data_IF_368034439690
#
_entry.id   IF_368034439690
#
_cell.length_a   1.000
_cell.length_b   1.000
_cell.length_c   1.000
_cell.angle_alpha   90.00
_cell.angle_beta   90.00
_cell.angle_gamma   90.00
#
_symmetry.space_group_name_H-M   'P 1'
#
loop_
_entity.id
_entity.type
_entity.pdbx_description
1 polymer ?
#
# COMPACT_ATOMS: atom_id res chain seq x y z
N UNK A 1 -17.67 18.26 8.23
CA UNK A 1 -18.86 18.02 9.01
C UNK A 1 -18.68 16.76 9.67
N UNK A 2 -18.64 16.48 11.16
CA UNK A 2 -18.74 15.60 11.84
C UNK A 2 -19.76 15.08 11.96
N UNK A 3 -20.26 13.87 11.98
CA UNK A 3 -21.55 13.62 11.82
C UNK A 3 -21.47 12.34 13.33
N UNK A 4 -22.79 11.72 13.68
CA UNK A 4 -22.60 10.64 14.38
C UNK A 4 -22.22 9.06 13.36
N UNK A 5 -22.97 9.54 12.79
CA UNK A 5 -22.66 8.34 11.67
C UNK A 5 -21.06 7.95 11.22
N UNK A 6 -20.82 9.21 10.88
CA UNK A 6 -19.33 9.71 10.38
C UNK A 6 -18.55 8.91 11.79
N UNK A 7 -18.26 9.53 12.92
CA UNK A 7 -17.51 9.72 13.80
C UNK A 7 -17.76 7.44 14.34
N UNK A 8 -19.02 7.16 14.61
CA UNK A 8 -19.39 5.74 14.87
C UNK A 8 -18.52 4.66 13.40
N UNK A 9 -18.09 4.91 12.43
CA UNK A 9 -17.41 4.44 11.14
C UNK A 9 -15.97 4.54 11.55
N UNK A 10 -15.70 5.83 11.76
CA UNK A 10 -14.34 6.05 11.81
C UNK A 10 -13.70 5.32 12.76
N UNK A 11 -14.41 5.24 14.07
CA UNK A 11 -14.11 4.10 15.70
C UNK A 11 -13.73 2.92 15.07
N UNK A 12 -14.77 3.02 14.18
CA UNK A 12 -14.77 1.05 13.62
C UNK A 12 -13.10 1.00 12.67
N UNK A 13 -13.01 1.92 11.66
CA UNK A 13 -11.94 1.82 10.62
C UNK A 13 -11.07 2.09 11.91
N UNK A 14 -10.58 2.96 12.69
CA UNK A 14 -9.45 2.86 13.71
C UNK A 14 -9.25 1.30 14.63
N UNK A 15 -10.13 0.46 15.45
CA UNK A 15 -10.23 -0.34 15.84
C UNK A 15 -9.33 -1.53 14.56
N UNK A 16 -9.77 -1.73 13.00
CA UNK A 16 -9.09 -2.50 12.35
C UNK A 16 -8.15 -2.15 12.31
N UNK A 17 -7.73 -0.98 11.75
CA UNK A 17 -6.42 -0.57 11.91
C UNK A 17 -5.33 -1.05 13.24
N UNK A 18 -5.43 -0.90 14.19
CA UNK A 18 -5.48 -1.24 15.43
C UNK A 18 -4.84 -2.58 15.67
N UNK A 19 -6.20 -3.36 14.97
CA UNK A 19 -5.73 -4.68 15.24
C UNK A 19 -4.30 -5.19 13.85
N UNK A 20 -4.47 -4.93 13.05
CA UNK A 20 -3.76 -5.20 11.46
C UNK A 20 -2.44 -4.81 12.24
N UNK A 21 -2.15 -3.39 12.83
CA UNK A 21 -0.63 -2.90 13.29
C UNK A 21 -0.33 -3.65 14.46
N UNK A 22 -1.67 -4.39 14.97
CA UNK A 22 -0.71 -5.78 16.18
C UNK A 22 -0.42 -6.72 15.31
N UNK A 23 -0.76 -7.25 14.12
CA UNK A 23 -0.58 -8.33 13.58
C UNK A 23 0.63 -8.25 13.04
N UNK A 24 1.11 -6.84 12.30
CA UNK A 24 2.11 -6.93 11.96
C UNK A 24 3.35 -7.43 12.20
N UNK A 25 3.24 -6.54 13.54
CA UNK A 25 3.99 -6.61 14.32
C UNK A 25 4.81 -8.49 14.96
N UNK A 26 4.14 -9.69 14.49
CA UNK A 26 3.79 -10.96 14.83
C UNK A 26 4.72 -11.22 13.53
N UNK A 27 4.79 -10.93 12.74
CA UNK A 27 5.19 -11.32 11.31
C UNK A 27 6.84 -10.89 10.96
N UNK A 28 7.19 -12.08 11.15
CA UNK A 28 9.15 -11.77 10.57
C UNK A 28 9.11 -11.23 9.84
N UNK A 29 8.79 -10.68 8.97
CA UNK A 29 8.99 -9.39 7.23
C UNK A 29 8.02 -9.12 7.34
N UNK A 30 7.19 -8.05 7.92
CA UNK A 30 5.63 -7.21 7.48
C UNK A 30 5.62 -6.53 6.21
N UNK A 31 7.23 -6.32 6.22
CA UNK A 31 7.78 -5.43 5.01
C UNK A 31 7.26 -6.04 2.85
N UNK A 32 7.15 -7.22 3.66
CA UNK A 32 6.17 -8.09 2.44
C UNK A 32 4.92 -7.95 1.95
N UNK A 33 4.27 -7.74 2.82
CA UNK A 33 2.85 -7.89 3.41
C UNK A 33 2.58 -6.09 2.83
N UNK A 34 3.52 -5.09 3.49
CA UNK A 34 3.36 -3.53 2.63
C UNK A 34 3.56 -3.73 1.59
N UNK A 35 4.38 -3.68 1.02
CA UNK A 35 4.89 -3.69 -0.32
C UNK A 35 3.73 -4.48 -1.11
N UNK A 36 3.29 -5.93 -1.11
CA UNK A 36 1.90 -6.39 -1.79
C UNK A 36 0.80 -5.38 -2.27
N UNK A 37 0.71 -5.03 -0.72
CA UNK A 37 -0.68 -4.11 -0.36
C UNK A 37 -0.71 -2.81 -1.03
N UNK A 38 0.64 -1.97 -1.24
CA UNK A 38 1.00 -1.00 -2.04
C UNK A 38 0.60 -1.22 -3.43
N UNK A 39 1.57 -2.07 -3.62
CA UNK A 39 1.03 -2.62 -5.25
C UNK A 39 0.08 -2.68 -5.91
N UNK A 40 -0.99 -3.45 -5.13
CA UNK A 40 -2.54 -4.02 -5.61
C UNK A 40 -3.14 -2.42 -5.42
N UNK A 41 -3.14 -1.67 -4.70
CA UNK A 41 -3.71 -0.77 -4.03
C UNK A 41 -3.43 0.75 -5.50
N UNK A 42 -2.35 0.49 -6.10
CA UNK A 42 -1.53 1.30 -7.25
C UNK A 42 -2.24 0.76 -8.39
N UNK A 43 -2.16 -0.66 -8.68
CA UNK A 43 -2.65 -1.20 -9.91
C UNK A 43 -5.10 -0.89 -9.87
N UNK A 44 -5.07 -1.52 -8.60
CA UNK A 44 -6.76 -1.39 -8.42
C UNK A 44 -6.99 0.74 -8.81
N UNK A 45 -6.24 1.58 -8.20
CA UNK A 45 -6.68 2.62 -8.26
C UNK A 45 -5.97 3.50 -9.78
N UNK A 46 -5.21 2.91 -10.54
CA UNK A 46 -4.84 2.80 -11.90
C UNK A 46 -6.07 2.20 -12.81
N UNK A 47 -6.41 0.98 -12.61
CA UNK A 47 -7.62 0.81 -13.21
C UNK A 47 -8.89 1.56 -12.99
N UNK A 48 -9.30 2.00 -11.97
CA UNK A 48 -10.55 3.43 -11.84
C UNK A 48 -10.15 4.66 -12.56
N UNK A 49 -8.96 4.77 -13.22
CA UNK A 49 -8.57 5.92 -13.35
C UNK A 49 -8.36 5.47 -15.16
N UNK A 50 -8.50 4.42 -15.45
CA UNK A 50 -8.31 4.12 -16.79
C UNK A 50 -6.87 4.01 -17.52
N UNK A 51 -6.45 4.12 -16.84
CA UNK A 51 -4.56 3.94 -17.05
C UNK A 51 -4.38 2.15 -16.97
N UNK A 52 -4.13 1.60 -18.24
CA UNK A 52 -4.15 0.38 -18.54
C UNK A 52 -3.13 -0.02 -18.49
N UNK A 53 -2.58 -0.31 -17.16
CA UNK A 53 -1.01 -1.01 -16.76
C UNK A 53 -1.18 -2.18 -16.12
N UNK A 54 0.16 -3.17 -16.57
CA UNK A 54 -0.17 -4.59 -16.32
C UNK A 54 1.29 -4.55 -15.14
N UNK A 55 0.78 -5.93 -14.21
CA UNK A 55 2.02 -5.72 -13.00
C UNK A 55 3.07 -5.87 -13.44
N UNK A 56 3.73 -6.37 -14.67
CA UNK A 56 5.11 -6.82 -15.43
C UNK A 56 5.10 -5.06 -15.88
N UNK A 57 4.94 -4.00 -15.55
CA UNK A 57 5.04 -2.69 -15.95
C UNK A 57 5.39 -1.88 -14.34
N UNK A 58 4.47 -1.99 -13.39
CA UNK A 58 4.52 -1.78 -12.21
C UNK A 58 6.01 -2.56 -11.25
N UNK A 59 5.97 -3.73 -11.70
CA UNK A 59 7.30 -4.24 -10.94
C UNK A 59 8.48 -3.83 -11.42
N UNK A 60 8.47 -3.73 -13.11
CA UNK A 60 9.80 -3.27 -13.67
C UNK A 60 10.10 -1.72 -12.64
N UNK A 61 9.12 -1.05 -12.89
CA UNK A 61 9.41 0.70 -12.76
C UNK A 61 9.68 0.38 -10.88
N UNK A 62 9.22 -0.32 -9.90
CA UNK A 62 10.04 -0.26 -8.68
C UNK A 62 11.13 -0.74 -8.74
N UNK A 63 11.36 -2.01 -9.65
CA UNK A 63 13.15 -2.41 -9.71
C UNK A 63 14.22 -1.14 -10.71
N UNK A 64 13.58 -0.71 -11.54
CA UNK A 64 14.43 0.64 -12.50
C UNK A 64 14.97 1.78 -10.87
N UNK A 65 13.78 1.94 -10.57
CA UNK A 65 14.02 3.11 -9.43
C UNK A 65 14.92 2.95 -8.87
N UNK A 66 14.95 1.22 -7.93
CA UNK A 66 16.12 0.73 -6.94
C UNK A 66 17.40 0.91 -7.97
N UNK A 67 17.49 0.73 -8.97
CA UNK A 67 18.68 0.47 -10.21
C UNK A 67 19.48 1.79 -10.20
N UNK A 68 18.70 3.16 -10.28
CA UNK A 68 19.19 3.95 -10.49
C UNK A 68 19.39 4.65 -9.53
N UNK A 69 18.91 4.49 -7.93
CA UNK A 69 19.11 5.06 -6.89
C UNK A 69 20.75 4.56 -6.14
N UNK A 70 20.96 3.48 -6.89
CA UNK A 70 22.00 2.91 -6.30
C UNK A 70 23.19 3.45 -7.41
N UNK A 71 23.36 3.48 -8.37
CA UNK A 71 24.37 4.16 -9.17
C UNK A 71 24.46 5.63 -8.78
N UNK A 72 23.31 6.28 -8.47
CA UNK A 72 23.65 7.63 -8.10
C UNK A 72 24.00 7.57 -6.79
N UNK A 73 24.23 6.87 -6.22
CA UNK A 73 25.02 6.61 -4.66
C UNK A 73 26.80 6.19 -4.61
N UNK A 74 26.86 5.73 -5.86
CA UNK A 74 28.47 5.23 -6.30
C UNK A 74 29.64 6.25 -6.13
#
# INVERSE_FOLDING_TARGET
>A
METQKVLKKAISANRALAKLNGVTKIIPNSQILINSLALREAKDSSEIENIITTHDELFRAGIDINIVTNVTKA
#
